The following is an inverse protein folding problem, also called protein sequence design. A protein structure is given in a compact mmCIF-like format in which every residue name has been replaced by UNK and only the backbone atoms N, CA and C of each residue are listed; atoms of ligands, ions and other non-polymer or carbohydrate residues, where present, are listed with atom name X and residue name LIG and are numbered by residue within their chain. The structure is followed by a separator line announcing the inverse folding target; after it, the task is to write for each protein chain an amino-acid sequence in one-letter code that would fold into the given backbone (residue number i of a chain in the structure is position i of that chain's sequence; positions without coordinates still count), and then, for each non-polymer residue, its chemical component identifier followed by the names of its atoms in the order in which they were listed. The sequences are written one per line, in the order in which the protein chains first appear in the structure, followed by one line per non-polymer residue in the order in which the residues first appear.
data_IF_582663575729
#
_entry.id   IF_582663575729
#
_cell.length_a   1.000
_cell.length_b   1.000
_cell.length_c   1.000
_cell.angle_alpha   90.00
_cell.angle_beta   90.00
_cell.angle_gamma   90.00
#
_symmetry.space_group_name_H-M   'P 1'
#
loop_
_entity.id
_entity.type
_entity.pdbx_description
1 polymer ?
#
# COMPACT_ATOMS: atom_id res chain seq x y z
N UNK A 1 6.81 11.77 7.58
CA UNK A 1 6.16 10.77 6.37
C UNK A 1 6.27 9.45 6.28
N UNK A 2 5.40 8.95 6.66
CA UNK A 2 5.66 7.13 7.06
C UNK A 2 4.78 6.80 5.91
N UNK A 3 5.47 5.88 5.22
CA UNK A 3 4.93 5.33 4.08
C UNK A 3 4.18 3.65 4.44
N UNK A 4 3.08 4.04 3.31
CA UNK A 4 2.36 2.65 4.22
C UNK A 4 3.29 1.74 3.75
N UNK A 5 3.24 0.81 4.93
CA UNK A 5 3.93 -0.63 5.09
C UNK A 5 2.43 -1.35 5.37
N UNK A 6 1.74 -2.07 4.08
CA UNK A 6 1.38 -2.84 3.99
C UNK A 6 2.04 -4.26 5.09
N UNK A 7 2.02 -4.56 6.00
CA UNK A 7 2.67 -5.95 6.27
C UNK A 7 2.62 -6.97 5.78
N UNK A 8 2.93 -7.11 5.03
CA UNK A 8 2.39 -8.40 3.66
C UNK A 8 4.28 -8.66 3.04
N UNK A 9 3.99 -9.49 2.38
CA UNK A 9 5.13 -10.19 1.58
C UNK A 9 4.79 -11.25 0.00
N UNK A 10 4.72 -10.76 -0.59
CA UNK A 10 4.71 -11.60 -2.05
C UNK A 10 2.76 -10.95 -2.51
N UNK A 11 2.28 -11.49 -3.89
CA UNK A 11 1.44 -11.28 -4.04
C UNK A 11 -0.22 -11.75 -3.56
N UNK A 12 0.00 -13.01 -3.43
CA UNK A 12 -0.82 -14.32 -2.40
C UNK A 12 -0.05 -14.82 -1.41
N UNK A 13 -1.09 -14.73 -0.28
CA UNK A 13 -0.20 -15.00 1.25
C UNK A 13 0.35 -17.13 0.91
N UNK A 14 0.91 -17.64 1.83
CA UNK A 14 1.21 -18.88 2.09
C UNK A 14 1.21 -19.84 0.91
N UNK A 15 1.59 -18.77 -0.38
CA UNK A 15 1.51 -19.54 -1.26
C UNK A 15 3.21 -19.60 -1.60
N UNK A 16 3.99 -20.91 -1.98
CA UNK A 16 5.55 -21.02 -1.98
C UNK A 16 5.41 -21.78 -3.44
N UNK A 17 5.51 -21.39 -4.42
CA UNK A 17 5.96 -21.53 -5.73
C UNK A 17 6.99 -21.28 -6.33
N UNK A 18 8.35 -22.24 -6.90
CA UNK A 18 9.19 -21.73 -7.68
C UNK A 18 9.08 -21.17 -8.80
N UNK A 19 7.55 -21.35 -9.61
CA UNK A 19 7.75 -20.00 -10.98
C UNK A 19 7.32 -18.78 -10.07
N UNK A 20 6.87 -18.84 -8.90
CA UNK A 20 6.24 -17.19 -8.69
C UNK A 20 7.81 -16.58 -7.66
N UNK A 21 8.54 -17.62 -7.38
CA UNK A 21 10.03 -16.82 -7.22
C UNK A 21 10.88 -16.54 -8.20
N UNK A 22 10.98 -17.75 -9.02
CA UNK A 22 11.30 -17.22 -10.39
C UNK A 22 11.16 -15.94 -11.01
N UNK A 23 9.78 -15.98 -11.56
CA UNK A 23 9.23 -14.91 -12.26
C UNK A 23 9.30 -13.66 -11.36
N UNK A 24 9.44 -13.14 -10.10
CA UNK A 24 9.60 -12.35 -9.32
C UNK A 24 10.86 -11.89 -9.27
N UNK A 25 11.92 -12.93 -9.68
CA UNK A 25 13.15 -13.05 -9.72
C UNK A 25 14.02 -11.92 -10.76
N UNK A 26 13.26 -12.28 -11.86
CA UNK A 26 13.57 -12.34 -13.05
C UNK A 26 12.94 -10.62 -13.44
N UNK A 27 11.93 -10.19 -12.96
CA UNK A 27 10.96 -9.13 -13.28
C UNK A 27 11.00 -7.63 -12.12
N UNK A 28 11.36 -7.84 -11.23
CA UNK A 28 11.44 -7.45 -9.93
C UNK A 28 12.87 -6.39 -10.23
N UNK A 29 12.87 -5.00 -10.20
CA UNK A 29 14.18 -3.97 -10.53
C UNK A 29 14.91 -3.89 -9.13
N UNK A 30 14.43 -4.78 -7.68
CA UNK A 30 14.77 -5.08 -6.21
C UNK A 30 15.96 -5.87 -6.46
N UNK A 31 16.12 -6.82 -7.24
CA UNK A 31 17.18 -7.74 -7.20
C UNK A 31 18.31 -7.03 -8.05
N UNK A 32 17.98 -5.98 -8.87
CA UNK A 32 19.43 -5.18 -9.39
C UNK A 32 19.53 -4.49 -8.40
N UNK A 33 19.04 -3.88 -7.10
CA UNK A 33 19.39 -2.86 -6.48
C UNK A 33 19.30 -3.31 -5.41
N UNK A 34 19.37 -4.63 -4.58
CA UNK A 34 19.56 -5.38 -3.36
C UNK A 34 21.16 -5.27 -2.89
N UNK A 35 21.14 -4.81 -1.24
CA UNK A 35 22.14 -4.55 -0.72
C UNK A 35 23.48 -6.14 -0.81
N UNK A 36 22.74 -7.18 -0.68
CA UNK A 36 23.67 -8.32 -0.44
C UNK A 36 23.05 -9.29 -1.88
N UNK A 37 23.86 -10.15 -2.32
CA UNK A 37 23.17 -11.37 -3.25
C UNK A 37 22.79 -12.65 -2.45
N UNK A 38 22.84 -12.78 -0.87
CA UNK A 38 22.25 -13.20 -0.15
C UNK A 38 21.08 -13.56 0.09
N UNK A 39 20.62 -12.01 -0.05
CA UNK A 39 19.03 -11.33 -0.02
C UNK A 39 18.17 -11.97 -0.88
N UNK A 40 17.19 -12.38 -0.18
CA UNK A 40 15.93 -13.44 -0.85
C UNK A 40 14.99 -12.67 -1.32
N UNK A 41 14.30 -11.65 -0.08
CA UNK A 41 13.50 -10.95 0.00
C UNK A 41 13.63 -9.01 0.42
N UNK A 42 13.06 -8.28 -0.02
CA UNK A 42 13.16 -6.97 0.92
C UNK A 42 12.95 -7.45 2.34
N UNK A 43 13.48 -5.85 2.60
CA UNK A 43 13.71 -5.60 4.29
C UNK A 43 11.66 -5.54 5.16
N UNK A 44 10.84 -4.73 3.64
CA UNK A 44 9.86 -4.76 3.70
C UNK A 44 8.98 -5.72 3.96
N UNK A 45 9.28 -6.99 3.37
CA UNK A 45 8.72 -8.16 3.89
C UNK A 45 8.81 -9.03 5.18
N UNK A 46 9.83 -8.13 5.70
CA UNK A 46 9.94 -8.45 7.46
C UNK A 46 9.07 -7.93 8.61
N UNK A 47 8.62 -8.62 9.37
CA UNK A 47 8.15 -8.34 10.36
C UNK A 47 9.51 -7.76 11.81
N UNK A 48 8.62 -7.10 12.94
CA UNK A 48 9.40 -6.92 14.06
C UNK A 48 10.50 -8.03 14.78
N UNK A 49 11.96 -7.76 14.78
CA UNK A 49 12.67 -9.01 14.62
C UNK A 49 14.08 -9.23 13.91
N UNK A 50 14.09 -10.34 13.49
CA UNK A 50 15.65 -10.58 13.50
C UNK A 50 15.95 -10.04 11.46
N UNK A 51 15.77 -9.15 10.69
CA UNK A 51 15.82 -8.71 9.31
C UNK A 51 17.00 -9.86 8.39
N UNK A 52 18.02 -10.26 9.21
CA UNK A 52 18.93 -11.25 8.35
C UNK A 52 18.37 -12.56 8.22
N UNK A 53 17.76 -13.13 9.46
CA UNK A 53 16.33 -14.58 9.14
C UNK A 53 15.23 -13.88 8.32
N UNK A 54 15.03 -13.23 8.28
CA UNK A 54 13.76 -12.96 7.44
C UNK A 54 14.17 -12.73 6.36
N UNK A 55 15.23 -11.72 5.63
CA UNK A 55 15.87 -11.51 4.35
C UNK A 55 16.40 -12.69 4.27
N UNK A 56 16.94 -13.97 4.34
CA UNK A 56 17.60 -15.12 3.96
C UNK A 56 18.98 -14.66 4.25
N UNK A 57 19.70 -13.86 4.77
CA UNK A 57 20.94 -13.49 4.56
C UNK A 57 21.58 -14.28 5.74
N UNK A 58 20.85 -14.72 6.56
CA UNK A 58 21.27 -15.99 7.90
C UNK A 58 20.92 -17.15 7.30
N UNK A 59 21.50 -17.81 8.06
CA UNK A 59 21.07 -19.56 7.88
C UNK A 59 19.86 -19.67 8.79
N UNK A 60 19.15 -20.22 8.00
CA UNK A 60 17.50 -20.55 8.59
C UNK A 60 16.52 -21.81 8.13
N UNK A 61 16.01 -23.09 8.75
CA UNK A 61 15.55 -23.99 7.75
C UNK A 61 14.28 -23.41 7.34
N UNK A 62 13.90 -22.76 6.67
CA UNK A 62 12.84 -22.33 5.80
C UNK A 62 12.57 -20.97 5.16
N UNK A 63 11.67 -20.29 4.74
CA UNK A 63 11.65 -19.55 3.79
C UNK A 63 11.95 -17.96 4.10
N UNK A 64 12.63 -17.19 3.51
CA UNK A 64 12.83 -17.44 1.86
C UNK A 64 13.91 -17.82 1.32
N UNK A 65 14.85 -18.55 2.22
CA UNK A 65 15.99 -19.37 1.91
C UNK A 65 15.52 -20.13 0.94
N UNK A 66 15.16 -21.33 1.48
CA UNK A 66 13.77 -22.43 1.30
C UNK A 66 12.82 -22.24 0.60
N UNK A 67 12.54 -22.30 -0.65
CA UNK A 67 10.57 -22.34 -1.04
C UNK A 67 10.17 -23.38 -1.67
N UNK A 68 10.93 -24.36 -2.34
CA UNK A 68 10.66 -25.28 -2.87
C UNK A 68 11.22 -26.68 -2.06
N UNK A 69 11.54 -26.73 -1.21
CA UNK A 69 12.45 -28.31 -0.42
C UNK A 69 11.71 -28.89 0.72
N UNK A 70 11.88 -30.50 0.43
CA UNK A 70 11.34 -30.90 1.72
C UNK A 70 11.69 -30.91 2.27
N UNK A 71 12.94 -30.04 2.66
CA UNK A 71 13.65 -29.82 3.86
C UNK A 71 13.18 -28.40 4.70
N UNK A 72 11.73 -28.45 4.62
CA UNK A 72 11.12 -26.99 5.48
C UNK A 72 10.67 -28.12 6.61
N UNK A 73 11.32 -27.54 7.48
CA UNK A 73 11.22 -27.99 8.91
C UNK A 73 10.45 -26.81 9.85
N UNK A 74 10.57 -25.32 9.15
CA UNK A 74 10.03 -24.33 10.01
C UNK A 74 9.73 -23.07 9.09
N UNK A 75 8.57 -22.70 9.54
CA UNK A 75 8.15 -21.35 9.62
C UNK A 75 9.05 -20.12 9.78
N UNK A 76 9.37 -19.48 9.06
CA UNK A 76 10.03 -18.10 9.67
C UNK A 76 9.04 -16.91 9.95
N UNK A 77 9.33 -16.82 11.35
CA UNK A 77 8.75 -15.79 12.22
C UNK A 77 8.56 -14.47 12.15
N UNK A 78 9.54 -14.03 11.40
CA UNK A 78 10.02 -12.68 10.96
C UNK A 78 9.57 -12.27 9.81
N UNK A 79 9.31 -13.13 9.07
CA UNK A 79 8.55 -12.92 7.48
C UNK A 79 7.10 -12.56 7.45
N UNK A 80 6.45 -11.80 6.85
CA UNK A 80 4.93 -11.65 6.69
C UNK A 80 4.64 -13.05 5.47
N UNK A 81 3.49 -13.73 6.18
CA UNK A 81 2.88 -14.63 5.36
C UNK A 81 1.90 -14.19 4.52
N UNK A 82 1.13 -13.19 4.71
CA UNK A 82 -0.10 -12.37 4.19
C UNK A 82 0.30 -11.74 2.71
N UNK A 83 -0.31 -12.44 1.42
CA UNK A 83 -0.50 -11.28 0.34
C UNK A 83 -0.19 -9.91 0.81
N UNK A 84 0.38 -9.06 -0.19
CA UNK A 84 -0.31 -7.74 -0.33
C UNK A 84 -1.28 -7.64 -0.52
N UNK A 85 -1.72 -8.43 -2.28
CA UNK A 85 -3.33 -8.06 -2.14
C UNK A 85 -4.32 -8.67 -1.51
N UNK A 86 -4.23 -9.97 -0.81
CA UNK A 86 -5.00 -10.07 0.32
C UNK A 86 -4.77 -9.22 1.28
N UNK A 87 -3.85 -8.42 1.78
CA UNK A 87 -3.95 -7.18 3.01
C UNK A 87 -4.54 -6.14 2.19
N UNK A 88 -4.81 -5.98 1.53
CA UNK A 88 -5.43 -4.49 0.54
C UNK A 88 -6.78 -4.60 0.69
N UNK A 89 -7.03 -5.74 0.08
CA UNK A 89 -8.31 -6.45 0.23
C UNK A 89 -8.95 -6.55 1.94
N UNK A 90 -8.45 -6.63 2.47
CA UNK A 90 -8.80 -6.72 4.15
C UNK A 90 -8.84 -5.47 4.10
N UNK A 91 -7.66 -4.51 3.93
CA UNK A 91 -7.65 -3.21 4.52
C UNK A 91 -9.22 -2.99 3.91
N UNK A 92 -8.92 -3.02 2.11
CA UNK A 92 -10.59 -2.13 2.12
C UNK A 92 -11.77 -2.48 2.61
N UNK A 93 -11.81 -3.78 3.05
CA UNK A 93 -12.98 -4.10 3.60
C UNK A 93 -12.82 -3.61 4.66
N UNK A 94 -11.97 -3.58 6.03
CA UNK A 94 -12.67 -3.15 7.18
C UNK A 94 -12.51 -1.93 7.00
N UNK A 95 -12.08 -0.91 6.99
CA UNK A 95 -12.00 0.55 6.08
C UNK A 95 -13.07 0.67 5.17
N UNK A 96 -13.96 -0.31 4.96
CA UNK A 96 -15.10 0.07 3.64
C UNK A 96 -15.67 1.10 4.01
N UNK A 97 -16.14 1.16 5.41
CA UNK A 97 -17.25 2.11 5.88
C UNK A 97 -16.74 3.89 5.87
N UNK A 98 -15.65 3.76 6.13
CA UNK A 98 -14.87 5.28 6.14
C UNK A 98 -14.26 5.70 4.74
N UNK A 99 -14.15 4.97 3.91
CA UNK A 99 -14.23 5.34 2.40
C UNK A 99 -15.93 5.51 1.89
N UNK A 100 -16.46 4.60 2.25
CA UNK A 100 -17.73 5.10 1.94
C UNK A 100 -18.07 6.22 2.15
N UNK A 101 -18.08 6.86 3.72
CA UNK A 101 -18.11 8.26 4.39
C UNK A 101 -18.18 9.67 3.50
N UNK A 102 -16.73 9.34 3.33
CA UNK A 102 -15.56 9.75 2.47
C UNK A 102 -15.91 10.18 1.00
N UNK A 103 -16.20 8.75 0.71
CA UNK A 103 -16.86 9.21 -1.19
C UNK A 103 -18.80 10.00 -0.64
N UNK A 104 -19.32 10.05 0.30
CA UNK A 104 -20.26 10.39 0.58
C UNK A 104 -20.62 12.02 0.84
N UNK A 105 -19.70 11.85 1.60
CA UNK A 105 -19.20 13.64 1.69
C UNK A 105 -18.34 14.54 1.27
N UNK A 106 -17.65 13.90 0.42
CA UNK A 106 -16.73 14.96 -0.40
C UNK A 106 -17.46 15.64 -1.75
N UNK A 107 -18.56 14.89 -2.40
CA UNK A 107 -19.38 15.78 -3.14
C UNK A 107 -20.39 16.48 -2.72
N UNK A 108 -20.73 16.33 -1.55
CA UNK A 108 -21.69 17.08 -0.96
C UNK A 108 -21.11 19.13 -0.36
N UNK A 109 -19.66 18.39 0.04
CA UNK A 109 -18.94 19.79 0.28
C UNK A 109 -18.62 20.33 -1.26
N UNK A 110 -18.10 19.96 -2.28
CA UNK A 110 -18.04 20.52 -3.51
C UNK A 110 -19.37 21.22 -4.33
N UNK A 111 -20.43 20.65 -4.35
CA UNK A 111 -21.63 21.22 -4.00
C UNK A 111 -21.96 22.53 -3.39
N UNK A 112 -21.99 22.32 -1.83
CA UNK A 112 -21.97 23.36 -1.17
C UNK A 112 -20.83 24.77 -1.80
N UNK A 113 -19.78 24.33 -1.84
CA UNK A 113 -18.66 25.15 -2.57
C UNK A 113 -19.51 25.78 -3.86
N UNK A 114 -19.54 24.77 -4.78
CA UNK A 114 -20.48 25.46 -6.36
C UNK A 114 -21.15 26.85 -5.99
N UNK A 115 -22.44 26.33 -4.65
CA UNK A 115 -23.32 27.31 -4.29
C UNK A 115 -22.97 28.60 -3.75
N UNK A 116 -21.99 27.99 -2.92
CA UNK A 116 -21.43 29.47 -2.35
C UNK A 116 -20.73 30.70 -3.50
N UNK A 117 -19.53 30.07 -3.90
CA UNK A 117 -19.24 30.57 -5.56
C UNK A 117 -20.26 31.37 -6.62
N UNK A 118 -21.31 30.69 -6.43
CA UNK A 118 -22.27 31.55 -7.10
C UNK A 118 -22.88 32.51 -6.15
N UNK A 119 -23.76 32.45 -5.25
CA UNK A 119 -23.57 33.40 -4.24
C UNK A 119 -22.78 34.83 -4.20
N UNK A 120 -21.52 34.22 -4.16
CA UNK A 120 -20.61 35.44 -4.08
C UNK A 120 -20.43 35.95 -4.83
N UNK A 121 -20.23 35.71 -5.98
CA UNK A 121 -20.19 36.05 -8.12
C UNK A 121 -21.47 36.98 -7.95
N UNK A 122 -22.54 36.67 -7.87
CA UNK A 122 -23.49 37.17 -7.90
C UNK A 122 -24.00 38.41 -6.76
N UNK A 123 -23.42 38.62 -5.37
CA UNK A 123 -23.62 39.64 -4.75
C UNK A 123 -22.46 40.22 -5.30
N UNK A 124 -21.24 39.90 -5.55
CA UNK A 124 -20.08 41.22 -6.03
C UNK A 124 -20.35 41.89 -7.19
N UNK A 125 -21.27 41.49 -8.43
CA UNK A 125 -21.77 41.59 -9.42
C UNK A 125 -22.83 42.62 -9.66
N UNK A 126 -23.81 41.86 -8.53
CA UNK A 126 -24.99 43.45 -7.79
C UNK A 126 -24.16 44.73 -7.09
N UNK A 127 -23.14 44.64 -6.89
CA UNK A 127 -22.38 45.89 -6.27
C UNK A 127 -22.35 47.04 -7.62
N UNK A 128 -21.62 46.13 -8.59
CA UNK A 128 -20.98 46.65 -9.29
C UNK A 128 -21.78 47.05 -10.84
N UNK A 129 -23.38 46.84 -10.13
CA UNK A 129 -24.46 47.71 -10.81
C UNK A 129 -25.08 48.45 -10.11
N UNK A 130 -25.27 48.40 -8.73
CA UNK A 130 -25.63 49.76 -7.93
C UNK A 130 -24.37 50.97 -8.24
N UNK A 131 -23.50 50.63 -8.21
CA UNK A 131 -22.59 52.02 -8.44
C UNK A 131 -22.03 52.78 -9.65
N UNK A 132 -23.06 52.37 -10.79
CA UNK A 132 -23.21 52.82 -12.13
C UNK A 132 -24.47 53.68 -12.10
N UNK A 133 -24.99 54.10 -11.58
CA UNK A 133 -26.39 54.98 -11.45
C UNK A 133 -26.42 55.94 -10.42
N UNK A 134 -25.07 56.45 -10.29
CA UNK A 134 -24.80 57.94 -9.46
C UNK A 134 -23.82 58.73 -10.14
N UNK A 135 -24.10 58.68 -10.92
CA UNK A 135 -23.30 60.63 -11.67
C UNK A 135 -24.16 61.36 -12.78
#
# INVERSE_FOLDING_TARGET
MSCFQLQCCGVVGNFTSLEGYIYYSLNTKWITSQKSTNQKVPESCCSSGDVKICTGEADFNGPPRFFNSELFKQTNPFLYTNGCYDALIKYLQTYSAVVGTVAAVVPLFLVFGIIISFCLCSRVSGYGHDDEVDL
#
